data_IF_315964843426
#
_entry.id   IF_315964843426
#
_cell.length_a   1.000
_cell.length_b   1.000
_cell.length_c   1.000
_cell.angle_alpha   90.00
_cell.angle_beta   90.00
_cell.angle_gamma   90.00
#
_symmetry.space_group_name_H-M   'P 1'
#
loop_
_entity.id
_entity.type
_entity.pdbx_description
1 polymer ?
#
# COMPACT_ATOMS: atom_id res chain seq x y z
N UNK A 1 -1.63 -12.62 6.69
CA UNK A 1 -0.40 -11.48 6.79
C UNK A 1 0.28 -11.77 5.68
N UNK A 2 0.94 -10.85 4.77
CA UNK A 2 2.08 -11.17 3.50
C UNK A 2 3.11 -10.05 4.25
N UNK A 3 4.27 -10.47 4.39
CA UNK A 3 5.30 -10.04 4.39
C UNK A 3 6.58 -10.81 3.07
N UNK A 4 7.33 -9.49 2.91
CA UNK A 4 8.26 -9.86 1.19
C UNK A 4 8.90 -8.45 1.27
N UNK A 5 10.36 -8.65 0.54
CA UNK A 5 11.24 -7.67 0.05
C UNK A 5 11.25 -7.98 -1.31
N UNK A 6 11.14 -7.10 -2.45
CA UNK A 6 11.31 -7.23 -4.04
C UNK A 6 12.32 -6.54 -4.62
N UNK A 7 13.16 -6.03 -5.06
CA UNK A 7 13.95 -5.51 -5.78
C UNK A 7 13.42 -5.27 -7.15
N UNK A 8 13.25 -4.23 -7.98
CA UNK A 8 12.89 -3.97 -9.06
C UNK A 8 13.24 -2.44 -9.78
N UNK A 9 13.39 -2.20 -10.99
CA UNK A 9 13.53 -1.32 -11.38
C UNK A 9 12.39 0.05 -12.02
N UNK A 10 12.36 1.68 -11.55
CA UNK A 10 11.60 2.43 -12.32
C UNK A 10 11.17 2.39 -13.61
N UNK A 11 10.28 2.34 -14.36
CA UNK A 11 10.63 2.57 -15.87
C UNK A 11 10.61 4.08 -16.07
N UNK A 12 10.82 4.28 -17.65
CA UNK A 12 11.40 5.44 -17.95
C UNK A 12 9.83 6.90 -17.71
N UNK A 13 8.91 6.26 -17.27
CA UNK A 13 7.50 6.65 -17.21
C UNK A 13 6.90 6.57 -15.61
N UNK A 14 8.17 6.47 -14.99
CA UNK A 14 7.97 6.26 -13.40
C UNK A 14 7.33 5.70 -12.39
N UNK A 15 7.24 4.51 -13.09
CA UNK A 15 6.05 3.15 -13.04
C UNK A 15 7.12 2.26 -12.35
N UNK A 16 6.22 1.27 -11.18
CA UNK A 16 6.80 0.05 -11.15
C UNK A 16 6.23 -0.61 -11.20
N UNK A 17 6.54 -1.76 -11.32
CA UNK A 17 5.90 -3.27 -11.52
C UNK A 17 5.34 -3.58 -10.35
N UNK A 18 4.18 -4.36 -9.43
CA UNK A 18 4.00 -4.63 -8.65
C UNK A 18 4.19 -6.78 -8.41
N UNK A 19 4.88 -6.83 -7.71
CA UNK A 19 5.37 -8.15 -7.66
C UNK A 19 4.03 -9.07 -7.77
N UNK A 20 4.20 -10.35 -8.32
CA UNK A 20 3.25 -11.09 -8.59
C UNK A 20 2.86 -11.93 -7.43
N UNK A 21 3.21 -12.01 -5.99
CA UNK A 21 2.90 -12.46 -4.81
C UNK A 21 2.02 -11.81 -3.90
N UNK A 22 2.49 -10.40 -4.38
CA UNK A 22 1.97 -9.31 -3.48
C UNK A 22 0.56 -8.88 -4.69
N UNK A 23 0.38 -8.93 -5.85
CA UNK A 23 -1.02 -8.69 -6.72
C UNK A 23 -2.04 -9.98 -6.44
N UNK A 24 -1.59 -11.48 -5.67
CA UNK A 24 -2.42 -12.31 -5.61
C UNK A 24 -2.84 -12.09 -4.08
N UNK A 25 -2.06 -11.45 -3.38
CA UNK A 25 -2.60 -11.02 -1.50
C UNK A 25 -3.81 -9.88 -1.60
N UNK A 26 -4.11 -8.95 -3.11
CA UNK A 26 -4.58 -8.09 -3.21
C UNK A 26 -6.47 -8.93 -3.56
N UNK A 27 -6.58 -9.66 -3.09
CA UNK A 27 -7.60 -10.76 -3.56
C UNK A 27 -8.53 -10.49 -4.46
N UNK A 28 -8.10 -10.49 -5.79
CA UNK A 28 -8.55 -10.05 -7.04
C UNK A 28 -8.85 -8.34 -7.03
N UNK A 29 -8.48 -7.51 -6.39
CA UNK A 29 -8.51 -6.08 -6.80
C UNK A 29 -7.21 -5.47 -7.32
N UNK A 30 -7.77 -4.38 -8.22
CA UNK A 30 -6.58 -4.15 -9.39
C UNK A 30 -6.23 -2.62 -8.72
N UNK A 31 -6.46 -2.53 -7.53
CA UNK A 31 -6.09 -0.80 -6.95
C UNK A 31 -5.18 -1.09 -5.66
N UNK A 32 -4.27 -0.24 -5.69
CA UNK A 32 -3.31 -0.07 -4.79
C UNK A 32 -3.80 1.79 -4.25
N UNK A 33 -3.39 1.66 -3.36
CA UNK A 33 -3.59 3.67 -2.58
C UNK A 33 -1.97 3.65 -2.50
N UNK A 34 -1.39 4.69 -2.41
CA UNK A 34 -0.09 4.81 -2.11
C UNK A 34 0.02 6.45 -1.79
N UNK A 35 0.73 6.72 -0.88
CA UNK A 35 1.16 8.00 -0.20
C UNK A 35 2.72 8.19 0.38
N UNK A 36 3.37 9.34 0.34
CA UNK A 36 4.51 9.76 1.22
C UNK A 36 4.31 9.00 2.61
N UNK A 37 5.72 8.25 3.14
CA UNK A 37 5.53 7.84 4.64
C UNK A 37 6.03 9.17 5.37
N UNK A 38 4.95 9.05 6.27
CA UNK A 38 5.19 9.98 7.24
C UNK A 38 6.61 10.20 7.93
N UNK A 39 7.81 9.22 7.71
CA UNK A 39 8.64 9.02 8.69
C UNK A 39 10.37 9.99 8.30
N UNK A 40 9.43 10.79 6.87
CA UNK A 40 10.73 11.52 6.59
C UNK A 40 11.64 11.12 5.31
N UNK A 41 11.64 9.52 5.47
CA UNK A 41 12.60 8.65 4.74
C UNK A 41 12.22 8.93 3.10
N UNK A 42 11.38 9.69 2.70
CA UNK A 42 11.36 9.84 0.91
C UNK A 42 10.21 8.63 0.27
N UNK A 43 10.07 7.70 1.23
CA UNK A 43 9.89 6.20 1.16
C UNK A 43 8.14 6.08 0.47
N UNK A 44 7.50 5.33 -0.35
CA UNK A 44 6.19 5.31 -0.36
C UNK A 44 6.07 4.13 0.72
N UNK A 45 4.42 4.66 1.37
CA UNK A 45 4.04 3.67 1.95
C UNK A 45 2.46 3.51 1.50
N UNK A 46 1.85 2.39 1.39
CA UNK A 46 0.38 1.84 0.37
C UNK A 46 0.20 0.65 0.72
N UNK A 47 -1.15 0.42 0.06
CA UNK A 47 -1.84 -0.77 0.87
C UNK A 47 -3.03 -0.85 -0.23
N UNK A 48 -3.75 -2.14 -0.31
CA UNK A 48 -5.06 -2.28 -0.83
C UNK A 48 -6.21 -1.79 -0.27
N UNK A 49 -7.35 -2.47 -0.66
CA UNK A 49 -8.59 -1.85 -0.02
C UNK A 49 -8.69 -2.35 1.74
N UNK A 50 -8.27 -3.52 2.02
CA UNK A 50 -8.38 -4.11 3.35
C UNK A 50 -7.40 -3.37 4.48
N UNK A 51 -6.34 -2.59 3.65
CA UNK A 51 -6.00 -1.45 4.81
C UNK A 51 -6.56 -0.07 4.85
N UNK A 52 -7.07 0.52 3.40
CA UNK A 52 -7.82 1.28 3.56
C UNK A 52 -9.61 1.16 4.78
N UNK A 53 -9.92 0.09 4.54
CA UNK A 53 -11.01 -0.39 5.82
C UNK A 53 -10.26 0.15 7.11
N UNK A 54 -9.46 -1.00 7.35
CA UNK A 54 -8.98 -1.11 8.96
C UNK A 54 -8.62 0.81 9.09
N UNK A 55 -7.90 1.51 8.28
CA UNK A 55 -7.72 2.88 8.38
C UNK A 55 -8.62 3.82 9.42
N UNK A 56 -9.88 3.32 8.25
CA UNK A 56 -10.82 4.25 7.76
C UNK A 56 -12.44 3.61 9.33
N UNK A 57 -12.18 2.53 9.81
CA UNK A 57 -12.06 2.12 11.13
C UNK A 57 -11.70 2.42 12.27
N UNK A 58 -10.63 2.70 12.35
CA UNK A 58 -9.39 3.41 12.93
C UNK A 58 -9.44 4.97 13.58
N UNK A 59 -9.69 5.42 12.42
CA UNK A 59 -10.02 6.90 12.15
C UNK A 59 -11.55 7.31 13.11
N UNK A 60 -12.24 6.30 12.42
CA UNK A 60 -13.91 6.33 13.22
C UNK A 60 -13.48 6.25 14.58
N UNK A 61 -13.27 5.51 14.95
CA UNK A 61 -12.79 5.10 16.60
C UNK A 61 -12.17 6.16 17.05
N UNK A 62 -11.47 6.74 16.54
CA UNK A 62 -10.43 7.85 17.28
C UNK A 62 -11.05 9.34 17.73
N UNK A 63 -11.89 9.74 16.25
CA UNK A 63 -12.79 10.49 16.00
C UNK A 63 -13.66 10.68 17.17
N UNK A 64 -14.56 9.83 17.70
CA UNK A 64 -15.23 9.48 18.82
C UNK A 64 -14.53 10.13 20.19
N UNK A 65 -13.48 10.54 20.88
CA UNK A 65 -13.09 11.42 21.80
C UNK A 65 -12.34 12.70 21.38
#
# INVERSE_FOLDING_TARGET
MFVSTYEGAIDAKGRVSIPAPFRAALGGSNRVFIWQAPDGSGALEGGGEELMELYRETLAELRKH
#
